data_IF_480817574413
#
_entry.id   IF_480817574413
#
_cell.length_a   1.000
_cell.length_b   1.000
_cell.length_c   1.000
_cell.angle_alpha   90.00
_cell.angle_beta   90.00
_cell.angle_gamma   90.00
#
_symmetry.space_group_name_H-M   'P 1'
#
loop_
_entity.id
_entity.type
_entity.pdbx_description
1 polymer ?
#
# COMPACT_ATOMS: atom_id res chain seq x y z
N UNK A 1 -10.82 -20.69 3.15
CA UNK A 1 -10.56 -22.41 2.62
C UNK A 1 -10.02 -21.55 1.05
N UNK A 2 -8.79 -22.17 0.51
CA UNK A 2 -8.31 -22.39 -1.02
C UNK A 2 -9.94 -23.10 -1.75
N UNK A 3 -10.21 -24.15 -1.33
CA UNK A 3 -11.07 -25.11 -1.75
C UNK A 3 -11.88 -26.02 -1.16
N UNK A 4 -13.11 -26.61 -1.49
CA UNK A 4 -13.82 -27.73 -0.55
C UNK A 4 -13.59 -28.64 -0.11
N UNK A 5 -11.90 -28.92 -0.33
CA UNK A 5 -11.07 -29.86 0.00
C UNK A 5 -10.16 -29.52 1.40
N UNK A 6 -10.08 -28.05 1.68
CA UNK A 6 -9.22 -27.43 2.47
C UNK A 6 -9.67 -26.67 3.43
N UNK A 7 -9.33 -27.34 4.68
CA UNK A 7 -9.30 -26.59 6.15
C UNK A 7 -10.05 -25.42 6.07
N UNK A 8 -10.85 -24.97 7.08
CA UNK A 8 -11.30 -23.48 6.69
C UNK A 8 -10.74 -22.98 8.02
N UNK A 9 -10.37 -21.55 7.45
CA UNK A 9 -9.64 -20.87 8.19
C UNK A 9 -9.55 -19.02 8.36
N UNK A 10 -9.43 -18.62 9.28
CA UNK A 10 -9.13 -16.85 9.24
C UNK A 10 -8.76 -16.40 7.68
N UNK A 11 -9.19 -15.71 6.46
CA UNK A 11 -8.15 -15.53 5.54
C UNK A 11 -9.01 -14.49 5.06
N UNK A 12 -7.76 -13.59 4.47
CA UNK A 12 -7.97 -12.01 3.82
C UNK A 12 -9.14 -11.81 2.73
N UNK A 13 -9.40 -10.75 2.23
CA UNK A 13 -10.48 -10.71 1.17
C UNK A 13 -9.65 -9.37 0.77
N UNK A 14 -10.99 -8.39 -0.32
CA UNK A 14 -10.65 -7.38 -0.31
C UNK A 14 -10.47 -6.25 1.07
N UNK A 15 -9.11 -5.91 1.28
CA UNK A 15 -9.08 -4.85 2.37
C UNK A 15 -8.12 -3.68 1.46
N UNK A 16 -9.23 -2.90 1.78
CA UNK A 16 -8.93 -0.92 1.44
C UNK A 16 -9.00 -0.02 2.23
N UNK A 17 -8.79 1.06 2.00
CA UNK A 17 -8.67 2.53 3.00
C UNK A 17 -10.05 2.84 2.25
N UNK A 18 -10.82 4.10 3.14
CA UNK A 18 -11.74 4.48 2.70
C UNK A 18 -11.38 5.77 1.81
N UNK A 19 -11.96 6.30 1.15
CA UNK A 19 -11.01 7.86 0.54
C UNK A 19 -11.56 9.05 1.58
N UNK A 20 -10.75 9.97 1.42
CA UNK A 20 -10.77 11.21 2.72
C UNK A 20 -11.16 11.92 1.34
N UNK A 21 -11.38 13.92 1.25
CA UNK A 21 -11.64 14.75 0.77
C UNK A 21 -10.66 15.13 0.28
N UNK A 22 -9.15 15.30 0.27
CA UNK A 22 -8.12 15.90 -0.12
C UNK A 22 -8.03 16.03 -1.67
N UNK A 23 -7.90 16.39 -2.27
CA UNK A 23 -7.78 16.27 -3.89
C UNK A 23 -5.94 15.61 -3.93
N UNK A 24 -5.55 14.47 -4.72
CA UNK A 24 -4.01 14.19 -4.56
C UNK A 24 -2.89 15.12 -4.86
N UNK A 25 -3.18 16.00 -6.06
CA UNK A 25 -2.73 17.02 -6.21
C UNK A 25 -2.55 18.07 -5.02
N UNK A 26 -3.35 18.20 -4.13
CA UNK A 26 -2.90 18.86 -3.13
C UNK A 26 -2.06 18.65 -2.05
N UNK A 27 -2.38 16.82 -1.68
CA UNK A 27 -1.38 16.30 -0.79
C UNK A 27 -0.04 16.11 -1.47
N UNK A 28 0.14 16.25 -2.67
CA UNK A 28 1.92 16.53 -3.43
C UNK A 28 2.23 17.80 -3.20
N UNK A 29 1.22 18.86 -3.82
CA UNK A 29 1.62 19.90 -3.22
C UNK A 29 1.81 20.31 -1.67
N UNK A 30 1.36 19.77 -0.79
CA UNK A 30 1.88 20.09 0.77
C UNK A 30 3.41 19.41 1.33
N UNK A 31 3.96 18.57 0.33
CA UNK A 31 4.93 18.17 1.01
C UNK A 31 6.06 18.69 -0.11
N UNK A 32 7.08 19.27 1.11
CA UNK A 32 8.29 20.09 0.32
C UNK A 32 9.43 19.58 -0.03
N UNK A 33 9.68 18.19 0.49
CA UNK A 33 10.82 17.30 -0.02
C UNK A 33 10.63 15.82 0.44
N UNK A 34 9.79 15.09 -0.49
CA UNK A 34 9.25 13.36 -0.14
C UNK A 34 9.46 12.62 -1.83
N UNK A 35 8.98 10.75 -1.19
CA UNK A 35 8.84 10.22 -2.16
C UNK A 35 7.46 10.64 -2.40
N UNK A 36 7.69 10.19 -3.95
CA UNK A 36 5.94 9.82 -4.03
C UNK A 36 5.98 8.52 -4.83
N UNK A 37 5.41 7.34 -4.36
CA UNK A 37 5.56 5.95 -4.31
C UNK A 37 4.26 5.58 -5.14
N UNK A 38 4.48 5.33 -6.64
CA UNK A 38 3.42 5.03 -7.27
C UNK A 38 2.33 3.88 -7.23
N UNK A 39 3.66 2.69 -7.02
CA UNK A 39 2.97 1.09 -7.32
C UNK A 39 3.82 0.30 -6.46
N UNK A 40 3.41 -0.64 -6.13
CA UNK A 40 4.82 -1.19 -5.06
C UNK A 40 4.65 -2.66 -6.08
N UNK A 41 6.00 -3.37 -6.05
CA UNK A 41 6.16 -4.54 -6.58
C UNK A 41 5.79 -5.79 -5.62
N UNK A 42 7.07 -6.32 -4.60
CA UNK A 42 6.81 -7.25 -4.05
C UNK A 42 7.39 -6.80 -2.10
N UNK A 43 6.71 -7.56 -1.05
CA UNK A 43 7.45 -7.67 -0.03
C UNK A 43 6.79 -8.28 0.98
N UNK A 44 6.98 -8.38 2.03
CA UNK A 44 6.28 -9.06 3.26
C UNK A 44 6.16 -7.98 4.82
N UNK A 45 5.71 -8.86 5.55
CA UNK A 45 4.73 -8.31 6.46
C UNK A 45 4.78 -9.27 7.68
N UNK A 46 5.60 -8.95 8.28
CA UNK A 46 5.45 -10.11 9.54
C UNK A 46 4.05 -9.45 10.24
N UNK A 47 3.09 -10.39 10.69
CA UNK A 47 1.58 -10.32 10.94
C UNK A 47 1.35 -10.48 12.40
N UNK A 48 2.57 -10.70 12.98
CA UNK A 48 3.13 -10.72 14.64
C UNK A 48 2.89 -9.76 15.17
N UNK A 49 4.14 -8.76 14.18
CA UNK A 49 4.29 -7.44 15.40
C UNK A 49 4.32 -6.39 14.23
N UNK A 50 3.46 -6.39 12.92
CA UNK A 50 3.64 -5.46 11.86
C UNK A 50 4.39 -4.60 10.89
N UNK A 51 5.63 -5.44 11.23
CA UNK A 51 6.74 -5.13 10.46
C UNK A 51 6.56 -5.24 8.54
N UNK A 52 7.00 -4.53 8.29
CA UNK A 52 6.82 -4.43 6.83
C UNK A 52 7.86 -3.83 6.21
N UNK A 53 8.09 -4.26 4.93
CA UNK A 53 9.10 -4.14 3.57
C UNK A 53 8.75 -4.44 2.30
N UNK A 54 8.50 -3.14 1.11
CA UNK A 54 7.85 -3.33 0.39
C UNK A 54 8.64 -2.36 -0.74
N UNK A 55 9.19 -2.82 -1.71
CA UNK A 55 9.73 -2.17 -2.83
C UNK A 55 8.88 -1.77 -3.96
N UNK A 56 8.88 -0.42 -3.86
CA UNK A 56 8.67 0.73 -5.15
C UNK A 56 9.11 -0.17 -6.58
N UNK A 57 7.68 -0.80 -7.60
CA UNK A 57 8.00 -0.97 -8.59
C UNK A 57 8.07 0.55 -9.73
N UNK A 58 7.84 1.67 -9.00
CA UNK A 58 7.29 3.02 -9.50
C UNK A 58 7.33 4.18 -8.50
N UNK A 59 8.04 5.12 -8.79
CA UNK A 59 8.49 5.93 -7.36
C UNK A 59 9.45 7.28 -8.15
N UNK A 60 8.66 8.23 -7.70
CA UNK A 60 9.31 9.80 -8.20
C UNK A 60 9.67 10.65 -6.75
N UNK A 61 10.80 11.22 -7.03
CA UNK A 61 11.26 12.83 -6.38
C UNK A 61 9.72 13.65 -6.42
N UNK A 62 9.28 14.37 -5.19
CA UNK A 62 8.71 15.63 -4.82
C UNK A 62 9.97 16.32 -4.41
N UNK A 63 9.35 17.23 -5.05
CA UNK A 63 10.45 19.01 -4.65
C UNK A 63 9.59 19.97 -4.75
N UNK A 64 9.61 21.05 -3.54
CA UNK A 64 8.90 22.20 -3.24
C UNK A 64 7.53 22.33 -4.34
N UNK A 65 6.57 20.89 -3.61
CA UNK A 65 5.02 20.31 -3.71
C UNK A 65 5.17 20.10 -5.59
N UNK A 66 6.02 19.63 -5.75
CA UNK A 66 6.19 18.97 -7.49
C UNK A 66 6.69 17.81 -7.76
N UNK A 67 6.21 16.42 -8.80
CA UNK A 67 6.90 15.64 -8.54
C UNK A 67 7.88 15.78 -9.96
N UNK A 68 9.19 15.21 -9.48
CA UNK A 68 10.49 15.90 -10.48
C UNK A 68 10.48 14.82 -10.95
N UNK A 69 11.88 14.07 -10.71
CA UNK A 69 12.32 12.73 -11.53
C UNK A 69 12.08 11.44 -11.30
N UNK A 70 12.24 10.20 -11.62
CA UNK A 70 11.96 9.03 -11.18
C UNK A 70 13.27 8.11 -10.20
N UNK A 71 12.81 7.81 -9.13
CA UNK A 71 13.93 7.14 -8.48
C UNK A 71 13.51 5.76 -8.39
N UNK A 72 14.58 4.70 -8.64
CA UNK A 72 15.08 3.37 -8.83
C UNK A 72 15.62 2.92 -7.36
N UNK A 73 14.99 1.52 -7.19
CA UNK A 73 15.44 0.87 -5.99
C UNK A 73 14.54 1.45 -4.54
N UNK A 74 13.95 2.06 -4.33
CA UNK A 74 13.03 2.93 -3.16
C UNK A 74 12.35 1.65 -2.68
N UNK A 75 12.57 1.59 -1.45
CA UNK A 75 11.71 0.42 -0.17
C UNK A 75 11.30 1.42 0.77
N UNK A 76 10.20 1.04 1.06
CA UNK A 76 9.51 1.40 2.06
C UNK A 76 9.43 0.31 3.34
N UNK A 77 10.10 0.76 4.66
CA UNK A 77 9.90 -0.28 5.21
C UNK A 77 9.79 0.29 6.92
N UNK A 78 8.68 -0.28 7.71
CA UNK A 78 7.96 0.34 8.29
C UNK A 78 7.44 -1.06 9.48
N UNK A 79 6.38 -0.18 10.42
CA UNK A 79 5.70 -0.75 10.91
C UNK A 79 4.01 -0.32 10.91
N UNK A 80 2.97 -0.92 10.67
CA UNK A 80 1.79 -0.59 10.48
C UNK A 80 1.15 0.66 11.15
N UNK A 81 0.75 0.03 12.68
CA UNK A 81 0.70 0.96 13.63
C UNK A 81 1.64 2.17 13.59
N UNK A 82 2.92 2.20 13.63
CA UNK A 82 3.23 3.67 13.44
C UNK A 82 3.56 4.21 12.25
N UNK A 83 2.98 3.45 11.06
CA UNK A 83 2.76 4.19 9.32
C UNK A 83 1.70 4.93 9.93
N UNK A 84 0.36 3.89 10.40
CA UNK A 84 -0.97 4.69 10.58
C UNK A 84 -1.26 5.93 11.44
N UNK A 85 -0.44 5.92 12.53
CA UNK A 85 -0.23 7.01 13.76
C UNK A 85 0.45 8.20 12.60
N UNK A 86 0.95 8.55 11.33
CA UNK A 86 1.70 9.04 10.48
C UNK A 86 1.17 10.01 9.29
N UNK A 87 -0.37 8.88 8.97
CA UNK A 87 -0.98 9.38 8.21
C UNK A 87 -1.80 10.46 8.26
N UNK A 88 -1.10 12.03 7.39
CA UNK A 88 -1.99 13.41 7.82
C UNK A 88 -2.87 13.43 7.20
N UNK A 89 -3.11 13.35 5.71
CA UNK A 89 -4.25 13.14 4.64
C UNK A 89 -4.52 12.39 4.09
N UNK A 90 -5.52 12.49 3.54
CA UNK A 90 -5.78 11.13 2.79
C UNK A 90 -6.54 11.41 1.42
N UNK A 91 -5.90 10.87 0.48
CA UNK A 91 -6.63 11.10 -0.82
C UNK A 91 -8.58 11.28 -1.09
N UNK A 92 -9.23 11.68 -2.27
CA UNK A 92 -10.14 11.17 -2.69
C UNK A 92 -10.53 10.35 -3.75
N UNK A 93 -8.93 10.19 -4.03
CA UNK A 93 -9.23 8.79 -5.34
C UNK A 93 -9.04 7.17 -4.60
N UNK A 94 -9.58 6.90 -3.94
CA UNK A 94 -9.30 5.23 -3.71
C UNK A 94 -10.06 4.56 -4.89
N UNK A 95 -9.17 3.83 -5.20
CA UNK A 95 -9.73 2.46 -5.92
C UNK A 95 -8.95 1.31 -5.36
N UNK A 96 -9.45 0.17 -5.96
CA UNK A 96 -8.86 -1.01 -5.83
C UNK A 96 -7.49 -1.01 -6.84
N UNK A 97 -6.42 -1.82 -6.57
CA UNK A 97 -5.37 -2.18 -7.13
C UNK A 97 -6.22 -3.13 -8.38
N UNK A 98 -5.77 -2.90 -9.76
CA UNK A 98 -6.14 -3.93 -10.64
C UNK A 98 -5.04 -4.64 -10.67
N UNK A 99 -4.00 -4.82 -10.04
CA UNK A 99 -3.54 -6.86 -10.01
C UNK A 99 -4.02 -7.35 -8.96
N UNK A 100 -3.80 -8.52 -8.73
CA UNK A 100 -4.17 -9.80 -7.86
C UNK A 100 -3.34 -10.18 -6.82
N UNK A 101 -3.53 -9.84 -5.75
CA UNK A 101 -3.00 -10.21 -4.33
C UNK A 101 -3.33 -11.39 -3.96
N UNK A 102 -2.61 -11.98 -3.10
CA UNK A 102 -2.30 -13.31 -2.63
C UNK A 102 -2.20 -13.33 -1.39
N UNK A 103 -2.95 -13.93 -0.31
CA UNK A 103 -3.31 -14.41 0.79
C UNK A 103 -2.74 -16.00 0.90
N UNK A 104 -1.67 -16.05 1.30
CA UNK A 104 -1.14 -17.33 1.63
C UNK A 104 -0.88 -17.81 2.54
N UNK A 105 -1.48 -19.32 3.47
CA UNK A 105 -1.70 -19.43 4.72
C UNK A 105 -2.22 -21.09 4.73
N UNK A 106 -0.68 -21.63 5.64
CA UNK A 106 -0.93 -23.07 5.92
C UNK A 106 -0.74 -23.58 4.80
N UNK A 107 -0.07 -23.57 3.79
CA UNK A 107 -0.18 -24.15 2.07
C UNK A 107 -1.25 -23.97 0.93
N UNK A 108 -2.69 -22.94 1.94
CA UNK A 108 -3.68 -22.26 1.01
C UNK A 108 -3.51 -21.05 0.22
N UNK A 109 -3.82 -20.95 -0.50
CA UNK A 109 -3.60 -19.16 -1.54
C UNK A 109 -4.78 -19.04 -2.16
N UNK A 110 -5.26 -18.17 -1.53
CA UNK A 110 -6.47 -17.03 -2.10
C UNK A 110 -6.61 -15.77 -2.55
N UNK A 111 -7.14 -15.78 -3.96
CA UNK A 111 -6.97 -14.32 -4.04
C UNK A 111 -7.57 -13.19 -3.46
N UNK A 112 -6.78 -12.12 -3.45
CA UNK A 112 -7.35 -10.68 -2.73
C UNK A 112 -7.13 -9.22 -3.27
N UNK A 113 -7.67 -8.61 -3.40
CA UNK A 113 -7.56 -7.48 -3.88
C UNK A 113 -7.08 -6.30 -2.22
N UNK A 114 -6.57 -5.33 -2.99
CA UNK A 114 -6.12 -4.15 -1.59
C UNK A 114 -6.12 -2.82 -2.59
N UNK A 115 -6.63 -2.28 -1.94
CA UNK A 115 -7.11 -0.64 -2.20
C UNK A 115 -6.67 0.55 -1.31
N UNK A 116 -6.04 1.94 -2.11
CA UNK A 116 -5.26 2.65 -1.01
C UNK A 116 -6.08 4.07 -1.85
N UNK A 117 -6.43 5.40 -1.48
CA UNK A 117 -6.00 6.62 -1.99
C UNK A 117 -4.51 6.81 -1.78
N UNK A 118 -4.25 7.99 -2.45
CA UNK A 118 -3.11 8.95 -2.18
C UNK A 118 -3.03 8.75 -0.75
N UNK A 119 -2.03 9.19 -0.09
CA UNK A 119 -2.11 9.13 1.23
C UNK A 119 -0.53 10.37 1.57
#
# INVERSE_FOLDING_TARGET
>A
RESFAHLPMPRMTNTYMLGGATPPEEIIASVKRGLYAVNFGGGQVDITNGKFVFSASEAYMIENGKVTYPVKGATLIGNGPDAMNRVSLIGNDMRLDSGVGTCGKDGQSVPVGVGMPTL
#
